data_IF_898102550886
#
_entry.id   IF_898102550886
#
_cell.length_a   1.000
_cell.length_b   1.000
_cell.length_c   1.000
_cell.angle_alpha   90.00
_cell.angle_beta   90.00
_cell.angle_gamma   90.00
#
_symmetry.space_group_name_H-M   'P 1'
#
loop_
_entity.id
_entity.type
_entity.pdbx_description
1 polymer ?
#
# COMPACT_ATOMS: atom_id res chain seq x y z
N UNK A 1 -34.71 -42.50 14.13
CA UNK A 1 -34.22 -41.35 13.77
C UNK A 1 -35.27 -40.29 13.45
N UNK A 2 -35.36 -39.23 14.32
CA UNK A 2 -36.09 -38.17 13.57
C UNK A 2 -35.12 -37.56 12.04
N UNK A 3 -35.98 -37.44 10.89
CA UNK A 3 -34.96 -36.53 9.76
C UNK A 3 -35.66 -35.03 9.94
N UNK A 4 -34.88 -34.24 9.41
CA UNK A 4 -35.36 -32.63 9.59
C UNK A 4 -36.47 -32.56 8.25
N UNK A 5 -37.40 -32.14 8.64
CA UNK A 5 -38.27 -31.91 7.79
C UNK A 5 -38.31 -30.42 6.26
N UNK A 6 -38.54 -30.35 5.08
CA UNK A 6 -38.29 -29.94 4.07
C UNK A 6 -38.21 -28.34 4.61
N UNK A 7 -39.80 -28.09 4.98
CA UNK A 7 -39.58 -26.61 5.64
C UNK A 7 -38.51 -26.28 6.61
N UNK A 8 -38.30 -27.42 7.47
CA UNK A 8 -37.59 -26.60 8.51
C UNK A 8 -36.26 -26.06 8.28
N UNK A 9 -35.63 -27.10 7.18
CA UNK A 9 -34.55 -26.59 6.20
C UNK A 9 -34.50 -25.07 5.32
N UNK A 10 -35.89 -25.20 4.63
CA UNK A 10 -36.26 -23.64 4.12
C UNK A 10 -35.97 -22.70 5.59
N UNK A 11 -36.89 -22.91 6.53
CA UNK A 11 -36.52 -21.36 7.74
C UNK A 11 -35.22 -21.37 7.93
N UNK A 12 -34.67 -22.22 8.39
CA UNK A 12 -33.14 -21.89 8.84
C UNK A 12 -32.16 -21.30 7.37
N UNK A 13 -32.08 -21.71 6.82
CA UNK A 13 -31.99 -20.86 5.25
C UNK A 13 -32.21 -19.43 5.26
N UNK A 14 -33.56 -19.41 5.12
CA UNK A 14 -34.18 -17.74 5.71
C UNK A 14 -33.90 -17.66 6.44
N UNK A 15 -33.56 -17.57 7.62
CA UNK A 15 -33.35 -16.82 9.19
C UNK A 15 -31.43 -16.69 8.84
N UNK A 16 -31.07 -17.69 8.05
CA UNK A 16 -28.69 -17.11 7.72
C UNK A 16 -29.38 -16.51 6.70
N UNK A 17 -29.78 -16.37 5.69
CA UNK A 17 -30.02 -15.15 4.86
C UNK A 17 -30.15 -14.10 5.13
N UNK A 18 -31.11 -13.68 6.13
CA UNK A 18 -31.63 -12.44 6.30
C UNK A 18 -30.13 -11.65 7.50
N UNK A 19 -29.62 -12.98 8.92
CA UNK A 19 -28.34 -12.66 9.33
C UNK A 19 -27.74 -12.35 8.79
N UNK A 20 -27.03 -13.21 7.40
CA UNK A 20 -25.95 -12.73 6.69
C UNK A 20 -25.78 -10.99 5.75
N UNK A 21 -27.51 -10.81 5.17
CA UNK A 21 -27.70 -9.69 5.08
C UNK A 21 -27.28 -8.29 5.86
N UNK A 22 -27.64 -8.78 7.28
CA UNK A 22 -27.72 -7.41 8.14
C UNK A 22 -26.12 -7.45 8.44
N UNK A 23 -25.40 -8.74 7.82
CA UNK A 23 -23.80 -8.56 9.35
C UNK A 23 -22.90 -8.03 7.59
N UNK A 24 -23.26 -8.25 6.56
CA UNK A 24 -22.24 -7.76 5.16
C UNK A 24 -21.48 -6.62 5.53
N UNK A 25 -22.62 -5.75 5.74
CA UNK A 25 -22.24 -4.11 5.28
C UNK A 25 -21.42 -3.78 6.87
N UNK A 26 -21.02 -4.66 8.06
CA UNK A 26 -20.51 -4.09 9.18
C UNK A 26 -18.85 -4.76 8.52
N UNK A 27 -18.41 -5.34 7.60
CA UNK A 27 -17.16 -5.88 7.18
C UNK A 27 -16.56 -4.57 6.38
N UNK A 28 -17.23 -4.10 5.74
CA UNK A 28 -16.27 -3.14 4.76
C UNK A 28 -15.36 -2.26 5.39
N UNK A 29 -15.17 -1.93 6.82
CA UNK A 29 -14.35 -1.37 7.04
C UNK A 29 -13.17 -1.85 7.65
N UNK A 30 -13.42 -3.31 8.12
CA UNK A 30 -12.37 -3.61 7.73
C UNK A 30 -11.90 -4.74 7.16
N UNK A 31 -12.66 -4.70 5.60
CA UNK A 31 -11.68 -5.14 4.59
C UNK A 31 -10.60 -3.87 3.80
N UNK A 32 -11.34 -2.49 4.25
CA UNK A 32 -11.05 -1.64 3.99
C UNK A 32 -9.42 -1.49 4.53
N UNK A 33 -8.94 -1.48 6.16
CA UNK A 33 -8.31 -1.16 6.66
C UNK A 33 -7.11 -2.12 6.13
N UNK A 34 -7.42 -3.41 6.15
CA UNK A 34 -6.75 -4.57 5.68
C UNK A 34 -5.92 -4.27 4.88
N UNK A 35 -6.70 -3.86 2.90
CA UNK A 35 -5.87 -3.07 2.03
C UNK A 35 -4.93 -2.39 2.21
N UNK A 36 -5.73 -1.23 3.08
CA UNK A 36 -4.40 0.13 2.96
C UNK A 36 -3.38 -0.37 4.22
N UNK A 37 -3.53 -1.42 4.83
CA UNK A 37 -2.12 -1.95 5.37
C UNK A 37 -1.55 -3.01 4.84
N UNK A 38 -1.47 -3.95 3.93
CA UNK A 38 -1.22 -4.33 2.78
C UNK A 38 -0.25 -3.62 2.24
N UNK A 39 -0.95 -2.85 1.68
CA UNK A 39 -0.47 -1.98 0.39
C UNK A 39 0.79 -1.02 1.18
N UNK A 40 0.58 -0.33 2.16
CA UNK A 40 1.43 0.03 3.55
C UNK A 40 3.09 -0.79 3.78
N UNK A 41 2.44 -2.29 4.14
CA UNK A 41 3.58 -2.97 4.02
C UNK A 41 4.38 -3.74 3.03
N UNK A 42 3.51 -3.62 1.58
CA UNK A 42 4.15 -3.72 0.53
C UNK A 42 5.16 -2.83 0.03
N UNK A 43 4.90 -1.61 0.39
CA UNK A 43 5.65 -0.68 0.12
C UNK A 43 6.47 -0.82 0.97
N UNK A 44 6.85 -0.19 1.85
CA UNK A 44 7.60 -0.34 3.51
C UNK A 44 8.58 -1.80 2.62
N UNK A 45 8.23 -2.78 3.06
CA UNK A 45 9.31 -4.00 2.02
C UNK A 45 9.83 -3.52 0.59
N UNK A 46 9.11 -2.84 -0.20
CA UNK A 46 9.75 -2.11 -1.42
C UNK A 46 11.01 -1.19 -1.18
N UNK A 47 10.84 -0.80 -0.24
CA UNK A 47 11.33 0.18 -0.49
C UNK A 47 12.90 0.18 0.48
N UNK A 48 12.76 -0.72 1.29
CA UNK A 48 14.23 -1.73 2.23
C UNK A 48 14.63 -2.24 0.89
N UNK A 49 13.83 -3.27 -0.01
CA UNK A 49 14.82 -4.53 -0.73
C UNK A 49 15.31 -3.06 -1.93
N UNK A 50 14.36 -2.13 -2.35
CA UNK A 50 15.17 -1.14 -3.15
C UNK A 50 16.58 -0.41 -2.25
N UNK A 51 16.23 -0.17 -1.86
CA UNK A 51 17.87 0.71 -0.62
C UNK A 51 18.86 -0.92 -0.85
N UNK A 52 18.47 -1.92 -0.57
CA UNK A 52 19.48 -2.89 -0.20
C UNK A 52 19.97 -3.44 -1.58
N UNK A 53 19.89 -3.28 -2.61
CA UNK A 53 19.80 -3.44 -4.13
C UNK A 53 20.55 -2.30 -4.56
N UNK A 54 20.63 -0.97 -4.38
CA UNK A 54 21.17 0.30 -4.44
C UNK A 54 22.57 -0.60 -3.76
N UNK A 55 22.62 -0.42 -2.44
CA UNK A 55 24.11 -0.34 -1.76
C UNK A 55 24.77 -1.95 -2.66
N UNK A 56 24.07 -3.05 -2.64
CA UNK A 56 24.55 -3.88 -3.29
C UNK A 56 24.98 -3.34 -4.65
N UNK A 57 24.35 -2.44 -5.46
CA UNK A 57 24.97 -2.16 -7.01
C UNK A 57 25.76 -0.69 -6.94
N UNK A 58 25.76 -0.52 -6.13
CA UNK A 58 26.34 1.10 -6.05
C UNK A 58 26.05 2.46 -6.14
N UNK A 59 24.03 1.81 -6.25
CA UNK A 59 23.42 3.34 -6.75
C UNK A 59 22.39 2.24 -7.69
N UNK A 60 21.66 3.62 -8.32
CA UNK A 60 21.35 3.27 -10.10
C UNK A 60 19.89 2.42 -9.63
N UNK A 61 18.92 2.77 -8.57
CA UNK A 61 18.11 1.68 -8.37
C UNK A 61 16.65 3.13 -8.13
N UNK A 62 15.54 2.41 -8.98
CA UNK A 62 14.47 3.04 -9.24
C UNK A 62 12.99 2.75 -8.49
N UNK A 63 12.41 3.12 -7.63
CA UNK A 63 10.91 2.65 -7.44
C UNK A 63 9.95 3.34 -8.08
N UNK A 64 9.38 2.59 -9.68
CA UNK A 64 9.07 3.37 -10.39
C UNK A 64 7.58 3.03 -10.62
N UNK A 65 6.52 4.06 -10.16
CA UNK A 65 5.08 4.10 -10.38
C UNK A 65 4.47 4.61 -11.28
N UNK A 66 4.96 5.21 -12.54
CA UNK A 66 4.46 6.06 -13.50
C UNK A 66 3.32 5.86 -13.89
N UNK A 67 2.16 4.47 -13.91
CA UNK A 67 1.29 3.95 -14.30
C UNK A 67 -0.15 4.87 -12.61
N UNK A 68 0.90 5.35 -11.66
CA UNK A 68 -0.37 5.73 -10.27
C UNK A 68 0.46 4.93 -9.68
N UNK A 69 0.90 4.77 -8.28
CA UNK A 69 0.84 4.29 -7.56
C UNK A 69 -0.31 3.40 -6.63
N UNK A 70 -1.54 4.05 -7.36
CA UNK A 70 -2.87 2.84 -6.70
C UNK A 70 -2.58 1.79 -7.73
N UNK A 71 -1.90 1.85 -9.00
CA UNK A 71 -2.06 0.67 -9.69
C UNK A 71 -0.64 -0.33 -9.51
N UNK A 72 -0.06 0.09 -8.85
CA UNK A 72 1.28 -0.51 -8.36
C UNK A 72 2.96 -0.12 -8.90
N UNK A 73 4.16 -0.84 -8.60
CA UNK A 73 5.34 0.02 -8.57
C UNK A 73 5.94 -1.24 -8.97
N UNK A 74 7.06 -0.71 -9.33
CA UNK A 74 8.17 -1.91 -9.64
C UNK A 74 9.76 -0.65 -9.13
N UNK A 75 10.74 -2.11 -9.31
CA UNK A 75 11.56 -1.79 -8.56
C UNK A 75 12.45 -2.37 -9.40
N UNK A 76 13.32 -1.15 -10.38
CA UNK A 76 14.43 -1.14 -11.39
C UNK A 76 15.66 -0.57 -11.27
N UNK A 77 16.59 -0.75 -11.84
CA UNK A 77 17.80 -0.51 -12.39
C UNK A 77 18.02 0.58 -13.28
N UNK A 78 18.65 1.65 -13.53
CA UNK A 78 18.37 2.72 -14.45
C UNK A 78 19.27 2.70 -15.69
N UNK A 79 18.48 2.43 -16.57
CA UNK A 79 19.13 2.16 -17.91
C UNK A 79 18.84 0.46 -18.51
N UNK A 80 17.64 0.17 -17.12
CA UNK A 80 17.85 -1.56 -17.31
C UNK A 80 15.60 -1.86 -17.69
N UNK A 81 15.39 -2.08 -18.88
CA UNK A 81 13.96 -2.30 -18.85
C UNK A 81 13.45 -3.49 -18.23
N UNK A 82 14.32 -4.08 -17.78
CA UNK A 82 13.33 -5.52 -16.77
C UNK A 82 13.35 -4.67 -15.41
N UNK A 83 12.17 -5.37 -14.63
CA UNK A 83 12.10 -4.91 -13.32
C UNK A 83 12.63 -6.14 -12.48
N UNK A 84 13.58 -5.42 -11.47
CA UNK A 84 14.36 -6.47 -10.38
C UNK A 84 12.68 -6.98 -9.53
N UNK A 85 11.75 -6.27 -9.11
CA UNK A 85 10.73 -6.72 -8.22
C UNK A 85 9.83 -5.63 -8.72
N UNK A 86 8.17 -6.22 -9.21
CA UNK A 86 7.05 -5.96 -9.77
C UNK A 86 6.21 -6.00 -8.46
N UNK A 87 5.28 -5.06 -7.89
CA UNK A 87 4.08 -5.14 -7.35
C UNK A 87 3.03 -4.58 -7.57
N UNK A 88 1.86 -5.44 -7.62
CA UNK A 88 0.34 -4.80 -7.87
C UNK A 88 -0.35 -4.28 -6.80
N UNK A 89 -0.85 -3.07 -7.08
CA UNK A 89 -1.75 -2.33 -5.64
C UNK A 89 -2.77 -3.07 -5.41
N UNK A 90 -2.99 -3.26 -3.80
CA UNK A 90 -4.50 -3.86 -3.92
C UNK A 90 -5.38 -3.06 -4.52
N UNK A 91 -6.69 -3.92 -4.89
CA UNK A 91 -7.94 -2.83 -5.23
C UNK A 91 -9.22 -1.98 -4.60
N UNK A 92 -8.92 -0.47 -4.78
CA UNK A 92 -10.01 0.42 -4.35
C UNK A 92 -8.98 0.73 -3.19
N UNK A 93 -7.88 1.25 -3.00
CA UNK A 93 -6.75 1.90 -2.54
C UNK A 93 -6.54 2.99 -3.36
N UNK A 94 -6.05 4.47 -2.56
CA UNK A 94 -5.57 5.40 -3.57
C UNK A 94 -4.56 5.58 -2.15
N UNK A 95 -3.13 6.19 -3.63
CA UNK A 95 -2.00 6.48 -2.48
C UNK A 95 -1.60 7.77 -3.16
N UNK A 96 -1.12 8.60 -2.29
CA UNK A 96 -0.71 10.37 -2.68
C UNK A 96 0.42 10.10 -1.96
N UNK A 97 1.57 10.69 -2.60
CA UNK A 97 2.51 11.05 -2.50
C UNK A 97 3.08 12.61 -2.18
N UNK A 98 3.72 12.96 -1.35
CA UNK A 98 3.52 14.39 -0.56
C UNK A 98 3.79 15.22 -1.83
N UNK A 99 4.70 15.15 -2.84
CA UNK A 99 5.47 15.86 -3.54
C UNK A 99 4.83 15.48 -5.26
N UNK A 100 4.44 14.74 -5.11
CA UNK A 100 3.32 14.27 -6.65
C UNK A 100 3.96 13.57 -7.29
N UNK A 101 5.39 12.50 -6.86
CA UNK A 101 5.99 12.27 -7.41
C UNK A 101 6.02 10.77 -7.86
N UNK A 102 6.08 10.24 -9.13
CA UNK A 102 5.83 8.55 -9.34
C UNK A 102 6.86 7.71 -9.71
N UNK A 103 7.87 8.55 -9.79
CA UNK A 103 9.32 8.01 -9.53
C UNK A 103 10.63 8.15 -8.40
N UNK A 104 10.81 7.49 -7.80
CA UNK A 104 11.83 8.20 -6.87
C UNK A 104 12.90 7.15 -7.00
N UNK A 105 14.58 7.98 -6.64
CA UNK A 105 15.66 7.01 -6.89
C UNK A 105 16.25 6.55 -5.44
N UNK A 106 16.85 5.72 -5.49
CA UNK A 106 18.08 5.27 -4.61
C UNK A 106 19.01 5.61 -5.30
N UNK A 107 20.25 6.27 -4.34
CA UNK A 107 21.42 6.27 -4.17
C UNK A 107 22.22 4.99 -3.53
N UNK A 108 23.91 5.39 -3.69
CA UNK A 108 24.69 4.39 -3.38
C UNK A 108 24.41 3.96 -1.76
N UNK A 109 24.16 5.01 -1.42
CA UNK A 109 24.23 5.06 0.23
C UNK A 109 23.13 4.43 1.05
N UNK A 110 21.92 3.90 0.01
CA UNK A 110 20.24 3.59 -0.03
C UNK A 110 19.18 4.67 0.32
N UNK A 111 19.93 5.93 0.27
CA UNK A 111 19.10 6.91 0.83
C UNK A 111 17.96 7.43 -0.34
N UNK A 112 16.79 8.01 -0.07
CA UNK A 112 16.05 8.52 -1.48
C UNK A 112 15.71 9.58 -1.59
N UNK A 113 15.97 9.72 -3.32
CA UNK A 113 16.22 11.23 -3.68
C UNK A 113 14.71 11.32 -4.75
N UNK A 114 14.07 12.70 -4.73
CA UNK A 114 12.95 12.75 -5.47
C UNK A 114 13.28 12.86 -7.19
N UNK A 115 14.97 12.91 -7.75
CA UNK A 115 14.92 13.52 -8.84
C UNK A 115 16.32 12.53 -8.63
N UNK A 116 16.58 12.16 -9.92
CA UNK A 116 18.07 11.54 -10.64
C UNK A 116 19.51 12.05 -9.75
N UNK A 117 20.22 11.63 -9.33
CA UNK A 117 21.45 12.55 -8.60
C UNK A 117 21.04 13.27 -8.03
N UNK A 118 20.08 13.37 -7.35
CA UNK A 118 19.36 14.73 -6.43
C UNK A 118 19.95 14.14 -4.71
N UNK A 119 19.29 15.48 -3.95
CA UNK A 119 19.80 15.42 -2.17
C UNK A 119 18.95 14.81 -1.87
N UNK A 120 18.49 14.01 -1.14
CA UNK A 120 18.00 12.97 -0.15
C UNK A 120 17.29 13.90 0.47
N UNK A 121 15.90 13.39 0.82
CA UNK A 121 14.85 14.40 1.25
C UNK A 121 13.83 13.53 1.98
N UNK A 122 13.10 13.85 3.25
CA UNK A 122 12.39 13.67 3.53
C UNK A 122 10.63 13.45 2.72
N UNK A 123 9.70 12.69 3.14
CA UNK A 123 9.34 12.43 2.04
C UNK A 123 7.43 11.94 2.62
N UNK A 124 6.26 11.75 2.65
CA UNK A 124 5.48 10.64 2.75
C UNK A 124 4.55 10.32 1.58
N UNK A 125 3.87 9.45 2.16
CA UNK A 125 3.08 8.54 0.66
C UNK A 125 2.18 8.13 1.86
N UNK A 126 0.84 9.14 1.56
CA UNK A 126 -0.68 8.46 1.87
C UNK A 126 -1.41 7.25 1.43
N UNK A 127 -1.85 6.53 2.05
CA UNK A 127 -2.46 5.05 1.19
C UNK A 127 -4.03 5.52 2.00
N UNK A 128 -4.48 5.25 1.65
CA UNK A 128 -6.11 5.38 1.96
C UNK A 128 -6.84 4.64 0.87
N UNK A 129 -8.71 4.47 1.24
CA UNK A 129 -9.60 3.65 0.80
C UNK A 129 -10.09 4.56 -0.67
N UNK A 130 -10.41 4.05 -1.81
CA UNK A 130 -10.44 4.78 -3.01
C UNK A 130 -12.33 5.36 -2.52
N UNK A 131 -12.18 6.84 -2.62
CA UNK A 131 -13.80 7.71 -2.39
C UNK A 131 -13.65 8.34 -0.91
N UNK A 132 -12.10 8.43 -0.62
CA UNK A 132 -12.08 8.83 1.10
C UNK A 132 -11.08 9.84 0.89
N UNK A 133 -10.23 10.36 1.85
CA UNK A 133 -9.24 11.17 1.94
C UNK A 133 -8.09 10.39 2.83
N UNK A 134 -6.72 11.23 3.16
CA UNK A 134 -5.81 11.14 3.64
C UNK A 134 -5.88 11.17 5.25
N UNK A 135 -7.23 11.66 5.61
CA UNK A 135 -7.47 11.92 7.27
C UNK A 135 -8.53 10.89 7.51
N UNK A 136 -8.62 9.57 6.54
CA UNK A 136 -9.86 8.88 7.20
C UNK A 136 -8.90 8.04 8.13
N UNK A 137 -10.14 7.33 9.23
CA UNK A 137 -9.73 6.56 10.30
C UNK A 137 -9.13 5.28 9.81
N UNK A 138 -9.31 4.68 8.36
CA UNK A 138 -8.45 3.83 7.93
C UNK A 138 -7.54 3.95 7.26
N UNK A 139 -6.87 5.52 6.98
CA UNK A 139 -5.87 5.61 6.29
C UNK A 139 -4.29 5.60 6.75
N UNK A 140 -3.16 5.14 6.47
CA UNK A 140 -1.92 5.17 6.89
C UNK A 140 -1.00 5.95 5.78
N UNK A 141 -0.36 6.76 6.86
CA UNK A 141 0.87 7.42 5.97
C UNK A 141 2.33 7.13 6.65
N UNK A 142 2.71 6.23 4.99
CA UNK A 142 4.68 6.09 5.25
C UNK A 142 4.99 7.08 5.39
N UNK A 143 5.92 7.41 6.19
CA UNK A 143 7.32 8.44 6.20
C UNK A 143 8.24 8.04 6.32
N UNK A 144 9.14 8.48 5.59
CA UNK A 144 10.33 8.18 5.20
C UNK A 144 10.95 9.10 5.56
N UNK A 145 12.10 9.41 6.39
CA UNK A 145 13.16 10.33 6.63
C UNK A 145 14.49 10.04 5.73
N UNK A 146 14.89 11.41 5.65
CA UNK A 146 16.33 11.32 4.82
C UNK A 146 17.24 10.39 4.64
N UNK A 147 17.63 9.85 6.18
CA UNK A 147 18.32 8.57 6.52
C UNK A 147 17.57 7.07 5.61
N UNK A 148 16.43 7.56 5.46
CA UNK A 148 16.01 6.17 5.09
C UNK A 148 15.05 5.49 5.83
N UNK A 149 14.71 5.96 6.94
CA UNK A 149 14.09 5.25 8.13
C UNK A 149 12.73 5.57 7.49
N UNK A 150 11.62 4.21 7.39
CA UNK A 150 10.35 4.16 7.31
C UNK A 150 9.38 4.10 8.14
N UNK A 151 8.78 4.71 8.95
CA UNK A 151 7.45 4.58 10.05
C UNK A 151 6.04 4.79 9.13
N UNK A 152 5.37 4.40 9.99
CA UNK A 152 3.74 4.44 9.41
C UNK A 152 3.32 5.42 10.91
N UNK A 153 2.57 6.19 9.98
CA UNK A 153 1.74 7.03 10.79
C UNK A 153 0.40 6.61 10.78
N UNK A 154 -0.70 6.70 11.69
CA UNK A 154 -2.19 6.05 11.74
C UNK A 154 -2.78 7.19 11.50
N UNK A 155 -4.67 6.94 10.91
CA UNK A 155 -5.13 7.99 10.23
C UNK A 155 -4.60 9.19 9.72
N UNK A 156 -3.61 8.75 8.56
CA UNK A 156 -2.83 9.71 7.93
C UNK A 156 -2.20 10.99 8.50
N UNK A 157 -2.09 10.78 10.30
CA UNK A 157 -1.56 11.79 10.94
C UNK A 157 -0.32 12.18 9.67
N UNK A 158 0.54 13.60 10.39
CA UNK A 158 1.77 13.85 10.09
C UNK A 158 2.74 13.19 10.16
N UNK A 159 3.80 13.66 9.82
CA UNK A 159 5.37 13.29 9.38
C UNK A 159 5.92 14.05 10.91
N UNK A 160 6.41 13.11 11.68
CA UNK A 160 7.04 13.97 12.84
C UNK A 160 8.81 13.96 12.52
#
# INVERSE_FOLDING_TARGET
MRGFSLLEVMVVVAILGILAAIAAPSFTPTIERWRVRDAAESLTSTLYYARSEAIKRGGGITIDATGGWNTGWQVKQTGVTDSLRAITAPSNIAMAHSNSKVVLYVDRWGMLTETDGGVPVAMSIAIYPTGKNATDNSAIRLCIAIGGRVTQSPKGAACL
#
